data_IF_323607686522
#
_entry.id   IF_323607686522
#
_cell.length_a   1.000
_cell.length_b   1.000
_cell.length_c   1.000
_cell.angle_alpha   90.00
_cell.angle_beta   90.00
_cell.angle_gamma   90.00
#
_symmetry.space_group_name_H-M   'P 1'
#
loop_
_entity.id
_entity.type
_entity.pdbx_description
1 polymer ?
#
# COMPACT_ATOMS: atom_id res chain seq x y z
N UNK A 1 -8.06 -15.06 11.93
CA UNK A 1 -7.31 -13.76 12.11
C UNK A 1 -6.54 -12.76 11.60
N UNK A 2 -5.55 -12.99 10.87
CA UNK A 2 -4.46 -12.46 9.82
C UNK A 2 -5.99 -11.48 8.78
N UNK A 3 -7.08 -12.15 8.60
CA UNK A 3 -8.20 -11.53 7.57
C UNK A 3 -8.41 -10.22 8.02
N UNK A 4 -8.63 -10.55 9.39
CA UNK A 4 -9.29 -9.00 10.37
C UNK A 4 -7.92 -8.00 10.18
N UNK A 5 -6.85 -8.35 10.40
CA UNK A 5 -5.95 -7.53 10.64
C UNK A 5 -5.77 -6.60 9.74
N UNK A 6 -5.40 -7.03 8.26
CA UNK A 6 -5.08 -6.63 6.99
C UNK A 6 -6.31 -6.00 6.59
N UNK A 7 -7.62 -6.67 6.86
CA UNK A 7 -9.33 -6.19 6.69
C UNK A 7 -9.08 -4.53 6.97
N UNK A 8 -8.79 -4.71 8.19
CA UNK A 8 -8.82 -3.28 8.81
C UNK A 8 -7.75 -1.94 8.34
N UNK A 9 -6.77 -2.48 8.01
CA UNK A 9 -6.08 -1.74 7.35
C UNK A 9 -6.22 -1.52 6.03
N UNK A 10 -6.83 -2.21 5.31
CA UNK A 10 -6.86 -2.05 4.00
C UNK A 10 -8.76 -0.94 3.89
N UNK A 11 -9.12 -0.66 4.59
CA UNK A 11 -10.21 0.20 4.69
C UNK A 11 -11.80 -0.89 4.68
N UNK A 12 -12.29 -1.96 4.42
CA UNK A 12 -13.27 -2.67 4.97
C UNK A 12 -14.24 -2.13 6.08
N UNK A 13 -14.74 -1.55 6.01
CA UNK A 13 -15.96 -0.87 7.17
C UNK A 13 -16.98 -1.72 6.38
N UNK A 14 -17.92 -2.54 7.18
CA UNK A 14 -18.95 -3.47 6.60
C UNK A 14 -19.81 -2.36 7.82
N UNK A 15 -21.01 -1.08 7.08
CA UNK A 15 -22.24 -0.80 8.44
C UNK A 15 -22.79 -0.20 6.50
N UNK A 16 -23.48 -1.09 6.57
CA UNK A 16 -25.24 -1.02 6.52
C UNK A 16 -25.41 0.09 5.89
N UNK A 17 -25.84 0.15 4.54
CA UNK A 17 -26.58 0.75 3.55
C UNK A 17 -28.13 0.21 3.69
N UNK A 18 -28.75 1.76 4.22
CA UNK A 18 -30.29 2.07 4.21
C UNK A 18 -30.30 3.19 3.10
N UNK A 19 -30.85 2.72 1.90
CA UNK A 19 -31.69 3.47 0.96
C UNK A 19 -31.63 5.32 1.05
N UNK A 20 -31.65 5.64 0.15
CA UNK A 20 -32.62 6.31 -0.81
C UNK A 20 -31.70 6.82 -2.27
N UNK A 21 -32.75 6.55 -2.91
CA UNK A 21 -32.84 7.16 -4.76
C UNK A 21 -33.97 7.96 -4.64
N UNK A 22 -34.02 8.64 -6.11
CA UNK A 22 -32.88 10.23 -6.46
C UNK A 22 -34.65 11.35 -6.89
N UNK A 23 -33.35 12.44 -6.69
CA UNK A 23 -34.44 13.51 -7.10
C UNK A 23 -33.51 14.41 -8.15
N UNK A 24 -33.24 14.83 -8.70
CA UNK A 24 -33.75 16.10 -9.85
C UNK A 24 -32.59 17.02 -9.75
N UNK A 25 -31.75 17.14 -10.93
CA UNK A 25 -31.51 18.45 -11.54
C UNK A 25 -32.02 19.78 -11.32
N UNK A 26 -31.05 20.66 -11.21
CA UNK A 26 -31.16 22.05 -11.71
C UNK A 26 -29.90 22.44 -12.30
N UNK A 27 -29.47 22.80 -13.68
CA UNK A 27 -28.59 23.33 -14.14
C UNK A 27 -28.23 24.97 -14.00
N UNK A 28 -26.47 25.84 -13.14
CA UNK A 28 -26.49 26.28 -14.10
C UNK A 28 -24.51 26.83 -14.16
N UNK A 29 -24.72 26.45 -15.16
CA UNK A 29 -23.76 27.58 -16.34
C UNK A 29 -22.43 28.41 -15.89
N UNK A 30 -21.35 27.31 -16.06
CA UNK A 30 -19.87 27.97 -17.15
C UNK A 30 -19.53 29.39 -16.05
N UNK A 31 -18.21 29.59 -15.86
CA UNK A 31 -17.70 30.51 -16.40
C UNK A 31 -16.37 29.66 -16.54
N UNK A 32 -15.82 29.81 -17.82
CA UNK A 32 -14.40 29.19 -18.58
C UNK A 32 -13.52 30.48 -17.92
N UNK A 33 -12.40 29.85 -17.38
CA UNK A 33 -11.00 30.47 -17.26
C UNK A 33 -9.62 29.59 -17.58
N UNK A 34 -9.94 30.14 -18.73
CA UNK A 34 -8.81 28.69 -20.13
C UNK A 34 -7.60 29.45 -19.16
N UNK A 35 -6.24 28.82 -19.19
CA UNK A 35 -4.46 28.59 -19.07
C UNK A 35 -4.35 27.60 -19.59
N UNK A 36 -3.78 27.36 -21.21
CA UNK A 36 -2.99 27.01 -21.42
C UNK A 36 -1.42 27.19 -21.00
N UNK A 37 -0.54 26.65 -20.61
CA UNK A 37 0.47 26.47 -20.44
C UNK A 37 1.14 25.02 -20.81
N UNK A 38 1.91 25.56 -21.88
CA UNK A 38 2.72 24.28 -22.42
C UNK A 38 3.47 23.07 -21.91
N UNK A 39 2.95 22.60 -22.51
CA UNK A 39 3.82 21.01 -22.12
C UNK A 39 5.34 21.04 -22.54
N UNK A 40 6.28 21.07 -22.06
CA UNK A 40 7.41 21.00 -22.61
C UNK A 40 8.26 19.92 -22.63
N UNK A 41 8.04 19.07 -23.32
CA UNK A 41 8.74 17.80 -23.31
C UNK A 41 10.09 17.66 -23.42
N UNK A 42 11.43 17.32 -22.68
CA UNK A 42 12.90 16.99 -22.75
C UNK A 42 13.08 17.22 -21.19
N UNK A 43 13.01 16.07 -20.19
CA UNK A 43 14.97 15.74 -19.95
C UNK A 43 15.00 14.40 -19.38
N UNK A 44 15.59 13.57 -19.88
CA UNK A 44 16.17 12.43 -19.15
C UNK A 44 16.11 12.02 -17.81
N UNK A 45 15.30 11.93 -16.85
CA UNK A 45 16.21 11.49 -15.56
C UNK A 45 16.68 9.88 -15.19
N UNK A 46 17.87 10.21 -15.02
CA UNK A 46 18.71 8.45 -14.62
C UNK A 46 18.29 8.82 -13.05
N UNK A 47 17.74 7.45 -12.88
CA UNK A 47 17.85 7.59 -11.35
C UNK A 47 18.94 6.86 -11.09
N UNK A 48 19.69 7.89 -10.33
CA UNK A 48 20.72 7.88 -9.42
C UNK A 48 20.09 8.01 -8.07
N UNK A 49 20.50 6.85 -7.10
CA UNK A 49 20.10 6.37 -5.90
C UNK A 49 20.85 6.66 -4.97
N UNK A 50 19.93 8.48 -4.85
CA UNK A 50 20.59 10.07 -4.24
C UNK A 50 20.34 9.48 -2.45
N UNK A 51 20.75 8.31 -1.90
CA UNK A 51 21.10 7.86 -0.62
C UNK A 51 21.74 9.23 0.48
N UNK A 52 22.21 9.89 -0.30
CA UNK A 52 22.51 10.99 0.49
C UNK A 52 21.42 12.06 0.58
N UNK A 53 20.26 12.38 -0.20
CA UNK A 53 19.35 13.68 -0.35
C UNK A 53 18.48 13.64 0.50
N UNK A 54 18.13 12.22 1.46
CA UNK A 54 17.39 11.83 2.87
C UNK A 54 18.05 11.98 3.97
N UNK A 55 17.15 12.36 4.68
CA UNK A 55 17.36 12.00 6.43
C UNK A 55 17.00 10.23 6.08
N UNK A 56 17.91 9.30 7.20
CA UNK A 56 18.13 7.99 7.00
C UNK A 56 16.77 7.54 8.07
N UNK A 57 16.39 7.92 8.79
CA UNK A 57 15.31 8.15 9.88
C UNK A 57 13.76 8.43 9.44
N UNK A 58 13.49 10.00 8.87
CA UNK A 58 12.41 10.31 8.94
C UNK A 58 12.07 10.53 7.32
N UNK A 59 13.12 10.23 6.50
CA UNK A 59 13.17 10.36 4.99
C UNK A 59 12.28 11.53 4.71
N UNK A 60 13.01 12.80 5.23
CA UNK A 60 12.63 13.74 4.91
C UNK A 60 14.22 14.52 3.99
N UNK A 61 13.46 15.29 3.09
CA UNK A 61 14.89 15.81 2.28
C UNK A 61 15.38 16.77 2.89
N UNK A 62 16.78 16.76 2.96
CA UNK A 62 17.45 17.18 3.83
C UNK A 62 17.92 19.28 3.59
N UNK A 63 16.81 19.66 2.65
CA UNK A 63 16.74 20.81 2.16
C UNK A 63 16.29 21.70 2.89
N UNK A 64 15.09 20.89 4.01
CA UNK A 64 13.71 21.67 4.87
C UNK A 64 14.08 21.19 6.38
N UNK A 65 13.84 21.44 7.35
CA UNK A 65 13.70 21.22 8.70
C UNK A 65 12.11 20.40 8.53
N UNK A 66 11.91 19.95 9.90
CA UNK A 66 11.07 18.70 9.95
C UNK A 66 9.65 20.05 10.60
N UNK A 67 9.98 21.29 11.14
CA UNK A 67 9.33 22.52 11.77
C UNK A 67 8.66 22.93 10.46
N UNK A 68 9.75 23.81 9.35
CA UNK A 68 9.56 24.41 8.34
C UNK A 68 8.53 23.32 7.38
N UNK A 69 9.41 22.03 7.52
CA UNK A 69 7.65 21.34 6.80
C UNK A 69 5.96 21.75 7.50
N UNK A 70 5.98 21.31 8.64
CA UNK A 70 4.74 20.74 9.48
C UNK A 70 4.06 22.33 9.46
N UNK A 71 5.19 23.79 9.39
CA UNK A 71 4.44 24.73 9.30
C UNK A 71 3.69 24.83 7.91
N UNK A 72 4.13 24.86 6.89
CA UNK A 72 4.05 24.66 5.29
C UNK A 72 2.42 24.18 5.03
N UNK A 73 2.44 22.69 5.90
CA UNK A 73 1.46 21.75 5.84
C UNK A 73 0.63 22.62 6.75
N UNK A 74 0.62 22.97 7.77
CA UNK A 74 -0.83 23.77 8.40
C UNK A 74 -1.20 25.43 8.13
N UNK A 75 -0.11 25.82 7.11
CA UNK A 75 -0.36 27.14 6.52
C UNK A 75 -1.56 26.31 5.60
N UNK A 76 -1.78 25.67 4.93
CA UNK A 76 -2.29 25.33 3.55
C UNK A 76 -3.28 24.62 3.89
N UNK A 77 -3.46 23.59 5.56
CA UNK A 77 -4.52 23.06 5.56
C UNK A 77 -5.44 24.19 6.14
N UNK A 78 -4.96 24.54 7.37
CA UNK A 78 -5.88 25.64 7.74
C UNK A 78 -6.44 26.92 6.85
N UNK A 79 -5.66 27.16 5.95
CA UNK A 79 -6.08 28.38 4.74
C UNK A 79 -7.46 27.27 4.32
N UNK A 80 -7.45 25.90 3.37
CA UNK A 80 -8.67 24.94 3.54
C UNK A 80 -9.71 25.30 4.13
N UNK A 81 -9.31 24.55 5.44
CA UNK A 81 -10.27 24.50 6.31
C UNK A 81 -11.33 25.78 6.60
N UNK A 82 -10.82 27.16 6.77
CA UNK A 82 -11.14 28.11 7.03
C UNK A 82 -11.97 28.54 5.59
N UNK A 83 -11.80 28.34 4.49
CA UNK A 83 -12.32 28.41 3.60
C UNK A 83 -13.51 27.50 3.42
N UNK A 84 -13.70 26.36 3.80
CA UNK A 84 -15.03 25.16 3.84
C UNK A 84 -15.84 25.73 5.21
N UNK A 85 -15.17 26.44 6.53
CA UNK A 85 -16.21 26.67 7.00
C UNK A 85 -16.72 28.09 7.03
N UNK A 86 -16.31 29.18 6.14
CA UNK A 86 -16.99 30.16 5.75
C UNK A 86 -17.64 30.04 4.43
N UNK A 87 -17.53 28.55 4.00
CA UNK A 87 -18.74 28.55 2.70
C UNK A 87 -19.99 27.38 3.48
N UNK A 88 -19.72 27.57 5.23
CA UNK A 88 -20.96 27.04 5.64
C UNK A 88 -20.56 25.54 5.65
N UNK A 89 -19.79 24.69 5.53
CA UNK A 89 -19.46 23.43 5.79
C UNK A 89 -18.84 22.74 7.11
N UNK A 90 -19.56 22.23 7.73
CA UNK A 90 -18.85 21.65 9.31
C UNK A 90 -18.15 20.65 8.96
N UNK A 91 -17.21 20.92 9.31
CA UNK A 91 -15.79 19.77 8.90
C UNK A 91 -15.60 19.06 10.48
N UNK A 92 -16.03 17.30 10.12
CA UNK A 92 -15.52 16.57 11.45
C UNK A 92 -14.09 16.30 11.94
N UNK A 93 -13.95 15.97 12.98
CA UNK A 93 -12.29 15.74 13.50
C UNK A 93 -11.80 15.05 12.23
N UNK A 94 -12.13 13.72 11.74
CA UNK A 94 -12.09 13.30 10.41
C UNK A 94 -11.65 13.70 9.96
N UNK A 95 -12.64 14.49 9.21
CA UNK A 95 -12.17 15.27 8.02
C UNK A 95 -11.07 16.25 7.84
N UNK A 96 -11.22 16.82 9.27
CA UNK A 96 -9.49 17.61 9.76
C UNK A 96 -8.77 16.73 9.54
N UNK A 97 -8.66 15.25 10.18
CA UNK A 97 -7.09 14.70 10.10
C UNK A 97 -7.05 14.27 8.67
N UNK A 98 -8.02 14.21 7.49
CA UNK A 98 -7.79 13.85 6.56
C UNK A 98 -7.31 14.84 5.14
N UNK A 99 -7.93 16.15 5.39
CA UNK A 99 -7.18 17.39 5.08
C UNK A 99 -5.55 17.60 5.12
N UNK A 100 -5.40 17.85 6.28
CA UNK A 100 -3.98 17.80 6.93
C UNK A 100 -2.65 16.60 6.63
N UNK A 101 -3.30 15.30 6.51
CA UNK A 101 -2.64 14.48 5.88
C UNK A 101 -2.60 14.22 4.49
N UNK A 102 -3.91 14.85 3.65
CA UNK A 102 -3.75 15.27 2.19
C UNK A 102 -2.72 15.97 1.64
N UNK A 103 -2.49 17.47 2.38
CA UNK A 103 -1.24 18.39 2.11
C UNK A 103 -0.01 18.14 2.79
N UNK A 104 0.28 17.22 3.56
CA UNK A 104 1.34 16.95 4.34
C UNK A 104 1.92 15.78 2.74
N UNK A 105 1.19 15.02 1.97
CA UNK A 105 1.64 14.73 1.00
C UNK A 105 1.90 15.63 -0.14
N UNK A 106 1.00 16.80 -0.62
CA UNK A 106 1.26 17.82 -1.43
C UNK A 106 2.64 18.19 -1.32
N UNK A 107 2.72 18.95 0.28
CA UNK A 107 3.71 19.39 0.37
C UNK A 107 5.36 18.92 0.62
N UNK A 108 4.88 17.02 0.50
CA UNK A 108 6.54 16.50 0.83
C UNK A 108 6.79 16.32 -0.88
N UNK A 109 5.62 16.04 -2.03
CA UNK A 109 5.70 15.75 -3.07
C UNK A 109 6.49 17.18 -3.77
N UNK A 110 6.14 18.03 -3.38
CA UNK A 110 6.41 19.45 -3.98
C UNK A 110 7.63 19.82 -3.70
N UNK A 111 7.87 19.52 -2.67
CA UNK A 111 9.15 19.90 -2.29
C UNK A 111 10.43 19.11 -2.44
N UNK A 112 10.09 17.57 -2.24
CA UNK A 112 11.25 16.46 -2.57
C UNK A 112 11.30 16.38 -3.94
N UNK A 113 10.17 16.41 -4.70
CA UNK A 113 9.95 16.27 -6.50
C UNK A 113 10.14 14.82 -6.44
N UNK A 114 9.64 13.53 -5.34
CA UNK A 114 9.51 12.87 -4.97
C UNK A 114 9.09 11.21 -5.96
N UNK A 115 9.61 10.52 -6.27
CA UNK A 115 9.21 9.12 -6.86
C UNK A 115 8.06 8.85 -5.89
N UNK A 116 7.04 7.59 -6.68
CA UNK A 116 5.60 7.20 -6.03
C UNK A 116 6.33 6.35 -4.83
N UNK A 117 7.36 5.26 -5.25
CA UNK A 117 8.42 4.36 -4.46
C UNK A 117 8.84 5.57 -3.33
N UNK A 118 9.36 6.31 -3.35
CA UNK A 118 10.00 7.59 -2.41
C UNK A 118 8.42 7.85 -1.19
N UNK A 119 7.45 8.11 -2.10
CA UNK A 119 6.47 9.31 -1.17
C UNK A 119 5.57 7.83 -0.34
N UNK A 120 5.51 6.49 -0.77
CA UNK A 120 5.05 5.53 -0.18
C UNK A 120 6.00 4.80 1.28
N UNK A 121 7.19 4.85 0.84
CA UNK A 121 8.23 4.49 1.91
C UNK A 121 8.10 5.80 2.87
N UNK A 122 8.37 7.13 2.89
CA UNK A 122 7.79 8.06 4.03
C UNK A 122 6.37 8.14 4.61
N UNK A 123 5.80 7.80 3.84
CA UNK A 123 4.11 7.99 4.16
C UNK A 123 4.27 6.47 5.05
N UNK A 124 5.12 5.16 4.47
CA UNK A 124 5.02 4.07 6.12
C UNK A 124 5.80 4.80 7.05
N UNK A 125 6.82 5.50 7.15
CA UNK A 125 7.78 6.10 7.94
C UNK A 125 6.81 6.84 8.96
N UNK A 126 5.58 7.58 8.41
CA UNK A 126 5.18 9.02 9.01
C UNK A 126 3.79 8.85 9.38
N UNK A 127 3.07 7.50 8.54
CA UNK A 127 1.78 7.66 8.70
C UNK A 127 1.20 7.37 10.18
N UNK A 128 1.92 6.60 10.99
CA UNK A 128 1.98 6.79 12.14
C UNK A 128 1.70 8.12 13.09
N UNK A 129 2.26 8.70 12.90
CA UNK A 129 2.83 10.38 13.09
C UNK A 129 1.71 11.12 13.04
N UNK A 130 1.17 10.89 12.03
CA UNK A 130 0.27 11.54 11.30
C UNK A 130 -1.63 11.33 11.89
N UNK A 131 -1.25 9.98 12.87
CA UNK A 131 -2.52 9.33 13.18
C UNK A 131 -2.64 9.87 14.16
N UNK A 132 -1.50 10.95 14.88
CA UNK A 132 -1.57 11.21 16.77
C UNK A 132 -1.35 10.52 17.43
N UNK A 133 -0.23 9.40 17.05
CA UNK A 133 0.64 8.47 17.27
C UNK A 133 1.96 8.97 17.74
N UNK A 134 2.47 9.27 18.68
CA UNK A 134 3.81 9.50 18.93
C UNK A 134 5.08 7.96 18.17
N UNK A 135 5.14 8.45 17.15
CA UNK A 135 6.24 6.89 16.53
C UNK A 135 7.42 7.68 15.70
N UNK A 136 8.06 8.01 16.55
CA UNK A 136 9.66 8.70 15.60
C UNK A 136 10.52 7.51 14.67
N UNK A 137 9.76 7.89 13.76
CA UNK A 137 10.57 7.54 11.78
C UNK A 137 10.60 5.89 12.04
N UNK A 138 11.88 5.58 11.48
CA UNK A 138 12.23 3.87 11.58
C UNK A 138 12.51 4.47 13.24
N UNK A 139 11.47 2.89 14.02
CA UNK A 139 11.83 2.37 15.25
C UNK A 139 12.91 1.49 15.36
N UNK A 140 14.26 1.36 16.12
CA UNK A 140 15.13 0.73 16.01
C UNK A 140 15.18 -0.50 17.10
N UNK A 141 15.49 -1.11 16.60
CA UNK A 141 15.12 -2.67 17.94
C UNK A 141 15.94 -2.22 18.78
N UNK A 142 14.99 -2.52 19.93
CA UNK A 142 15.67 -2.44 21.14
C UNK A 142 15.74 -4.26 21.72
N UNK A 143 16.92 -4.38 22.18
CA UNK A 143 17.23 -6.05 22.47
C UNK A 143 16.61 -6.04 24.41
N UNK A 144 16.39 -4.99 24.79
CA UNK A 144 15.74 -4.60 26.18
C UNK A 144 14.18 -5.02 26.27
N UNK A 145 13.83 -4.70 24.87
CA UNK A 145 12.09 -4.68 25.03
C UNK A 145 12.14 -5.84 25.45
N UNK A 146 10.91 -6.52 26.49
CA UNK A 146 10.28 -7.82 26.36
C UNK A 146 9.18 -7.94 25.29
N UNK A 147 8.77 -7.60 24.47
CA UNK A 147 7.43 -8.05 24.07
C UNK A 147 8.71 -8.43 22.39
N UNK A 148 9.95 -8.17 22.31
CA UNK A 148 11.01 -8.37 21.09
C UNK A 148 11.59 -9.65 21.19
N UNK A 149 11.24 -9.77 22.67
CA UNK A 149 12.27 -11.83 23.11
C UNK A 149 11.76 -13.08 21.80
N UNK A 150 12.84 -13.52 21.94
CA UNK A 150 12.70 -14.55 20.63
C UNK A 150 11.59 -15.89 21.21
N UNK A 151 10.72 -16.03 20.30
CA UNK A 151 9.56 -17.16 20.77
C UNK A 151 10.56 -18.43 19.75
N UNK A 152 10.39 -19.71 20.57
CA UNK A 152 11.36 -20.57 20.23
C UNK A 152 12.57 -20.49 18.94
N UNK A 153 13.20 -19.75 19.13
CA UNK A 153 14.65 -18.86 19.24
C UNK A 153 13.86 -18.46 17.40
N UNK A 154 12.64 -17.82 17.40
CA UNK A 154 12.46 -17.05 15.95
C UNK A 154 12.34 -15.62 16.75
N UNK A 155 13.21 -14.48 16.46
CA UNK A 155 12.77 -13.03 16.68
C UNK A 155 11.38 -12.68 15.64
N UNK A 156 11.49 -11.74 15.73
CA UNK A 156 9.98 -10.79 14.96
C UNK A 156 10.49 -10.29 13.89
N UNK A 157 11.85 -10.17 13.12
CA UNK A 157 12.29 -10.16 12.22
C UNK A 157 12.13 -11.32 10.82
N UNK A 158 12.36 -12.28 11.72
CA UNK A 158 12.24 -13.74 10.93
C UNK A 158 10.69 -14.51 10.97
N UNK A 159 10.29 -14.31 11.83
CA UNK A 159 8.62 -14.45 11.98
C UNK A 159 7.67 -13.68 11.04
N UNK A 160 8.43 -12.13 10.77
CA UNK A 160 7.64 -11.63 9.63
C UNK A 160 8.02 -11.82 8.44
N UNK A 161 9.29 -12.37 8.01
CA UNK A 161 9.33 -12.90 6.99
C UNK A 161 9.57 -14.14 6.53
N UNK A 162 8.80 -15.15 7.49
CA UNK A 162 7.76 -16.22 7.24
C UNK A 162 6.17 -15.91 6.85
N UNK A 163 5.67 -14.93 7.54
CA UNK A 163 4.32 -14.30 7.11
C UNK A 163 4.43 -13.38 6.06
N UNK A 164 5.58 -13.09 5.41
CA UNK A 164 5.42 -12.36 3.84
C UNK A 164 5.43 -13.52 2.88
N UNK A 165 6.28 -14.52 3.19
CA UNK A 165 6.25 -15.55 2.27
C UNK A 165 5.46 -16.63 2.07
N UNK A 166 4.12 -17.10 3.38
CA UNK A 166 3.13 -17.36 3.11
C UNK A 166 2.27 -15.85 2.86
N UNK A 167 2.40 -15.26 2.90
CA UNK A 167 1.10 -14.48 2.19
C UNK A 167 1.83 -13.90 0.81
N UNK A 168 2.66 -14.56 0.42
CA UNK A 168 2.85 -14.79 -0.93
C UNK A 168 2.35 -16.01 -1.92
N UNK A 169 1.88 -16.95 -1.04
CA UNK A 169 1.04 -17.97 -1.38
C UNK A 169 1.66 -19.12 -1.21
N UNK A 170 3.54 -19.32 -0.62
CA UNK A 170 3.68 -20.37 -0.10
C UNK A 170 3.47 -20.80 0.99
N UNK A 171 2.70 -22.62 0.77
CA UNK A 171 2.33 -23.20 1.76
C UNK A 171 3.17 -23.21 2.99
N UNK A 172 2.49 -23.00 4.31
CA UNK A 172 3.02 -22.50 5.34
C UNK A 172 3.64 -23.72 5.73
N UNK A 173 3.25 -24.81 5.33
CA UNK A 173 4.11 -26.20 6.02
C UNK A 173 5.38 -26.65 5.27
N UNK A 174 5.63 -25.98 4.32
CA UNK A 174 6.93 -25.42 3.07
C UNK A 174 7.85 -24.77 3.80
N UNK A 175 6.96 -23.64 4.42
CA UNK A 175 8.13 -22.21 5.21
C UNK A 175 8.87 -23.03 6.38
N UNK A 176 7.54 -23.56 7.42
CA UNK A 176 7.44 -24.35 8.27
C UNK A 176 9.38 -25.72 8.28
N UNK A 177 9.27 -26.31 6.90
CA UNK A 177 10.35 -27.45 6.66
C UNK A 177 11.33 -26.31 6.07
N UNK A 178 11.40 -25.45 5.79
CA UNK A 178 12.56 -24.99 5.25
C UNK A 178 13.36 -24.07 6.61
N UNK A 179 12.29 -23.94 7.37
CA UNK A 179 12.63 -22.86 8.86
C UNK A 179 13.39 -24.32 9.52
N UNK A 180 13.05 -25.44 9.22
CA UNK A 180 12.85 -26.51 10.24
C UNK A 180 12.50 -26.37 11.62
N UNK A 181 11.11 -26.04 11.45
CA UNK A 181 9.90 -25.76 12.45
C UNK A 181 9.28 -26.63 12.82
N UNK A 182 8.63 -27.45 13.48
CA UNK A 182 7.22 -27.60 13.36
C UNK A 182 6.15 -27.04 13.15
N UNK A 183 4.94 -27.34 12.51
CA UNK A 183 3.92 -26.64 12.44
C UNK A 183 3.44 -26.13 13.56
N UNK A 184 3.51 -26.91 14.28
CA UNK A 184 2.79 -26.03 15.83
C UNK A 184 3.66 -25.20 16.16
N UNK A 185 4.68 -24.86 16.16
CA UNK A 185 5.61 -23.89 16.03
C UNK A 185 5.29 -23.01 15.84
N UNK A 186 4.71 -22.90 14.51
CA UNK A 186 4.18 -21.87 13.16
C UNK A 186 2.82 -21.63 14.10
N UNK A 187 1.88 -22.31 14.24
CA UNK A 187 0.95 -21.62 15.49
C UNK A 187 1.02 -20.88 16.58
N UNK A 188 1.52 -21.23 17.44
CA UNK A 188 1.96 -20.88 18.26
C UNK A 188 2.68 -19.36 17.91
N UNK A 189 3.34 -18.96 17.43
CA UNK A 189 4.15 -18.03 16.74
C UNK A 189 2.83 -16.95 16.30
N UNK A 190 1.74 -17.56 15.54
CA UNK A 190 0.82 -16.75 14.98
C UNK A 190 -0.10 -16.47 16.18
N UNK A 191 -0.49 -17.06 17.32
CA UNK A 191 -0.82 -16.34 18.82
C UNK A 191 0.03 -15.59 19.23
N UNK A 192 1.41 -15.71 19.50
CA UNK A 192 2.16 -14.65 20.74
C UNK A 192 2.76 -13.54 19.86
N UNK A 193 2.84 -13.55 18.64
CA UNK A 193 3.34 -12.23 18.04
C UNK A 193 2.40 -11.12 17.93
N UNK A 194 0.89 -11.79 17.31
CA UNK A 194 -0.03 -10.69 17.16
C UNK A 194 -0.58 -10.50 18.68
N UNK A 195 -1.06 -11.23 19.73
CA UNK A 195 -0.78 -10.76 21.17
C UNK A 195 0.27 -9.53 21.35
N UNK A 196 1.30 -9.80 21.04
CA UNK A 196 2.51 -8.61 21.44
C UNK A 196 2.18 -7.89 20.77
N UNK A 197 1.48 -7.69 19.45
CA UNK A 197 1.22 -6.29 18.69
C UNK A 197 0.10 -5.47 19.29
N UNK A 198 -0.91 -6.44 19.83
CA UNK A 198 -2.03 -6.09 20.65
C UNK A 198 -1.14 -5.15 21.85
N UNK A 199 -0.79 -6.07 22.54
CA UNK A 199 -0.27 -5.63 23.98
C UNK A 199 0.84 -4.66 24.10
N UNK A 200 1.34 -4.66 22.76
CA UNK A 200 2.55 -3.63 23.17
C UNK A 200 2.18 -2.29 23.29
N UNK A 201 1.76 -1.11 24.11
CA UNK A 201 1.70 -0.02 24.22
C UNK A 201 1.65 1.22 23.30
N UNK A 202 2.84 0.70 23.26
CA UNK A 202 3.87 1.75 22.51
C UNK A 202 4.37 1.37 21.04
N UNK A 203 3.32 0.73 20.73
CA UNK A 203 3.12 0.07 18.83
C UNK A 203 4.83 0.06 18.07
N UNK A 204 5.58 -0.36 19.48
CA UNK A 204 6.96 -0.72 18.76
C UNK A 204 7.06 -2.34 18.06
N UNK A 205 6.33 -2.98 18.51
CA UNK A 205 6.19 -4.67 17.77
C UNK A 205 5.66 -4.13 16.20
N UNK A 206 4.13 -3.40 16.09
CA UNK A 206 3.54 -3.38 14.88
C UNK A 206 4.66 -2.37 14.17
N UNK A 207 5.38 -1.35 14.51
CA UNK A 207 6.06 -0.63 13.44
C UNK A 207 6.96 -1.30 12.98
N UNK A 208 7.65 -2.56 13.82
CA UNK A 208 8.66 -3.22 13.69
C UNK A 208 8.21 -4.18 12.54
N UNK A 209 7.51 -4.61 12.61
CA UNK A 209 6.55 -5.75 11.62
C UNK A 209 6.28 -5.60 10.46
N UNK A 210 6.05 -3.99 10.46
CA UNK A 210 5.96 -3.23 9.46
C UNK A 210 7.02 -2.51 8.44
N UNK A 211 8.49 -2.37 9.37
CA UNK A 211 9.27 -2.54 8.65
C UNK A 211 9.73 -3.36 8.14
N UNK A 212 10.11 -4.35 8.93
CA UNK A 212 10.75 -5.89 8.56
C UNK A 212 9.95 -6.72 7.27
N UNK A 213 8.73 -6.17 7.27
CA UNK A 213 7.89 -6.66 5.74
C UNK A 213 7.98 -6.17 5.04
N UNK A 214 8.55 -4.49 4.27
CA UNK A 214 9.29 -3.81 3.69
C UNK A 214 10.46 -4.44 2.99
N UNK A 215 11.42 -5.56 4.07
CA UNK A 215 12.70 -5.66 3.49
C UNK A 215 12.99 -6.59 2.62
N UNK A 216 13.36 -7.40 1.99
CA UNK A 216 14.06 -8.32 1.13
C UNK A 216 13.89 -9.02 1.80
N UNK A 217 13.61 -10.74 1.07
CA UNK A 217 14.04 -11.83 2.08
C UNK A 217 15.63 -12.62 1.74
N UNK A 218 16.19 -11.68 0.90
CA UNK A 218 17.73 -12.40 1.21
C UNK A 218 18.59 -11.99 2.19
N UNK A 219 18.20 -11.86 3.46
CA UNK A 219 19.04 -12.27 4.53
C UNK A 219 18.57 -13.27 4.97
N UNK A 220 17.63 -14.12 4.72
CA UNK A 220 17.14 -14.98 5.43
C UNK A 220 16.71 -16.35 4.54
N UNK A 221 18.35 -16.73 4.06
CA UNK A 221 18.89 -17.80 2.85
C UNK A 221 17.65 -18.96 2.57
N UNK A 222 17.08 -19.27 3.58
CA UNK A 222 16.07 -20.39 4.01
C UNK A 222 14.63 -20.37 3.24
N UNK A 223 14.47 -19.12 3.42
CA UNK A 223 13.32 -18.23 2.18
C UNK A 223 13.19 -18.38 1.23
N UNK A 224 14.36 -17.74 1.02
CA UNK A 224 14.75 -16.95 -0.32
C UNK A 224 14.20 -17.75 -1.92
N UNK A 225 14.97 -19.27 -2.02
CA UNK A 225 14.91 -19.92 -2.70
C UNK A 225 13.23 -21.02 -2.76
N UNK A 226 12.19 -20.48 -1.69
CA UNK A 226 11.11 -21.40 -2.41
C UNK A 226 9.96 -20.36 -3.04
N UNK A 227 9.15 -21.45 -3.81
CA UNK A 227 8.56 -20.86 -4.71
C UNK A 227 7.01 -21.06 -4.40
N UNK A 228 6.16 -20.33 -4.38
CA UNK A 228 4.90 -21.12 -4.13
C UNK A 228 4.19 -22.01 -5.45
N UNK A 229 3.93 -23.60 -4.80
CA UNK A 229 3.64 -24.58 -5.85
C UNK A 229 2.52 -23.98 -6.90
N UNK A 230 3.13 -23.78 -8.08
CA UNK A 230 2.14 -23.54 -9.07
C UNK A 230 1.39 -24.70 -10.06
N UNK A 231 0.76 -24.97 -10.27
CA UNK A 231 -0.15 -25.77 -11.53
C UNK A 231 0.69 -25.53 -12.55
N UNK A 232 0.54 -26.37 -13.43
CA UNK A 232 1.00 -25.98 -14.96
C UNK A 232 -0.13 -24.93 -15.21
N UNK A 233 -1.39 -25.34 -15.29
CA UNK A 233 -2.31 -24.76 -15.71
C UNK A 233 -1.86 -22.97 -15.07
N UNK A 234 -1.92 -22.82 -13.89
CA UNK A 234 -1.38 -21.17 -13.10
C UNK A 234 -0.22 -20.53 -13.35
N UNK A 235 0.60 -21.31 -14.05
CA UNK A 235 1.73 -20.56 -14.42
C UNK A 235 1.30 -20.61 -15.91
N UNK A 236 0.82 -20.77 -16.88
CA UNK A 236 0.54 -20.66 -18.27
C UNK A 236 -0.54 -19.41 -17.87
N UNK A 237 -1.51 -19.47 -16.87
CA UNK A 237 -2.16 -17.91 -17.12
C UNK A 237 -1.71 -17.01 -16.55
N UNK A 238 -0.53 -17.08 -15.69
CA UNK A 238 0.43 -16.35 -15.25
C UNK A 238 1.54 -15.46 -16.19
N UNK A 239 1.74 -16.33 -17.13
CA UNK A 239 2.41 -16.48 -18.13
C UNK A 239 1.56 -15.18 -19.39
N UNK A 240 -0.23 -15.90 -19.62
CA UNK A 240 -0.56 -15.13 -20.21
C UNK A 240 -0.97 -13.83 -20.05
N UNK A 241 -1.16 -13.49 -18.55
CA UNK A 241 -1.21 -12.47 -17.89
C UNK A 241 -0.55 -11.30 -17.93
N UNK A 242 1.19 -11.78 -18.11
CA UNK A 242 2.30 -10.88 -18.53
C UNK A 242 2.30 -10.55 -19.88
N UNK A 243 1.44 -11.49 -20.91
CA UNK A 243 2.36 -11.36 -22.23
C UNK A 243 0.83 -10.91 -22.91
N UNK A 244 -0.39 -10.64 -22.00
CA UNK A 244 -2.14 -10.80 -22.85
C UNK A 244 -2.67 -9.60 -22.30
N UNK A 245 -2.29 -8.51 -22.33
CA UNK A 245 -3.06 -6.96 -22.21
C UNK A 245 -4.58 -7.59 -21.82
N UNK A 246 -5.11 -7.67 -22.56
CA UNK A 246 -6.68 -8.04 -22.42
C UNK A 246 -7.00 -9.25 -21.20
N UNK A 247 -6.41 -10.57 -21.52
CA UNK A 247 -6.08 -11.16 -20.60
C UNK A 247 -5.97 -10.60 -18.94
N UNK A 248 -5.07 -9.74 -18.72
CA UNK A 248 -4.92 -9.17 -17.50
C UNK A 248 -6.52 -8.15 -17.39
N UNK A 249 -6.89 -7.39 -18.01
CA UNK A 249 -7.66 -6.45 -17.73
C UNK A 249 -8.73 -7.35 -17.66
N UNK A 250 -8.97 -8.27 -18.16
CA UNK A 250 -10.37 -9.16 -18.40
C UNK A 250 -10.32 -9.66 -16.46
N UNK A 251 -9.23 -10.11 -16.44
CA UNK A 251 -8.95 -10.97 -14.85
C UNK A 251 -9.35 -9.65 -13.91
N UNK A 252 -8.59 -8.26 -14.11
CA UNK A 252 -8.47 -7.48 -12.97
C UNK A 252 -10.14 -7.17 -13.32
N UNK A 253 -11.28 -7.02 -14.61
CA UNK A 253 -12.56 -7.07 -14.08
C UNK A 253 -12.96 -7.84 -13.57
N UNK A 254 -12.76 -9.55 -13.55
CA UNK A 254 -13.43 -10.84 -12.93
C UNK A 254 -12.87 -10.29 -11.13
N UNK A 255 -11.95 -9.89 -10.57
CA UNK A 255 -11.93 -9.44 -9.83
C UNK A 255 -12.53 -8.47 -9.00
N UNK A 256 -12.72 -7.11 -9.36
CA UNK A 256 -13.67 -5.73 -9.35
C UNK A 256 -15.03 -6.73 -9.28
N UNK A 257 -15.65 -7.00 -10.08
CA UNK A 257 -16.81 -7.97 -9.89
C UNK A 257 -16.88 -8.56 -8.93
N UNK A 258 -15.93 -9.40 -8.74
CA UNK A 258 -16.42 -10.54 -7.55
C UNK A 258 -16.77 -9.71 -6.39
N UNK A 259 -15.80 -8.42 -5.81
CA UNK A 259 -15.59 -7.46 -4.78
C UNK A 259 -16.98 -6.85 -4.86
N UNK A 260 -17.45 -6.47 -5.99
CA UNK A 260 -18.64 -5.61 -6.05
C UNK A 260 -20.18 -6.47 -5.85
N UNK A 261 -19.87 -8.07 -5.84
CA UNK A 261 -20.82 -8.99 -4.92
C UNK A 261 -20.60 -9.56 -3.96
N UNK A 262 -19.78 -8.74 -3.16
CA UNK A 262 -19.25 -9.19 -1.93
C UNK A 262 -18.38 -10.34 -1.74
N UNK A 263 -17.83 -10.55 -2.42
CA UNK A 263 -16.29 -11.95 -2.62
C UNK A 263 -15.49 -11.43 -2.44
N UNK A 264 -14.36 -11.96 -1.92
CA UNK A 264 -12.94 -12.26 -1.93
C UNK A 264 -12.59 -12.22 -3.29
N UNK A 265 -11.92 -10.96 -3.76
CA UNK A 265 -11.77 -11.17 -5.38
C UNK A 265 -10.22 -11.67 -5.66
N UNK A 266 -10.07 -11.36 -4.70
CA UNK A 266 -8.31 -12.24 -4.74
C UNK A 266 -8.33 -13.32 -4.65
N UNK A 267 -9.38 -14.02 -3.98
CA UNK A 267 -9.42 -15.27 -3.36
C UNK A 267 -9.96 -15.85 -4.59
N UNK A 268 -11.00 -14.93 -5.24
CA UNK A 268 -11.74 -15.78 -6.61
C UNK A 268 -10.87 -15.63 -7.57
N UNK A 269 -9.90 -15.04 -7.76
CA UNK A 269 -8.32 -15.58 -8.58
C UNK A 269 -7.72 -16.27 -8.32
N UNK A 270 -7.30 -16.77 -7.04
CA UNK A 270 -6.72 -17.60 -6.57
C UNK A 270 -7.54 -19.05 -6.93
N UNK A 271 -8.47 -19.27 -6.74
CA UNK A 271 -9.75 -20.87 -6.68
C UNK A 271 -9.44 -21.01 -8.11
N UNK A 272 -9.90 -19.73 -9.23
CA UNK A 272 -9.67 -20.15 -10.62
C UNK A 272 -9.02 -20.39 -11.41
N UNK A 273 -8.09 -19.70 -10.97
CA UNK A 273 -6.62 -19.64 -11.91
C UNK A 273 -4.92 -19.90 -11.28
N UNK A 274 -5.24 -20.18 -9.85
CA UNK A 274 -4.23 -20.53 -9.33
C UNK A 274 -3.24 -19.18 -9.14
N UNK A 275 -3.47 -18.56 -9.24
CA UNK A 275 -2.91 -16.93 -9.33
C UNK A 275 -3.03 -16.20 -8.01
N UNK A 276 -2.10 -16.27 -7.35
CA UNK A 276 -2.35 -15.59 -5.72
C UNK A 276 -2.54 -13.54 -5.66
N UNK A 277 -2.70 -13.14 -4.88
CA UNK A 277 -2.67 -11.93 -5.13
C UNK A 277 -1.52 -10.90 -5.16
N UNK A 278 0.28 -11.29 -5.01
CA UNK A 278 1.26 -11.26 -5.14
C UNK A 278 1.98 -11.19 -6.30
N UNK A 279 1.23 -12.37 -6.59
CA UNK A 279 1.32 -12.77 -8.83
C UNK A 279 0.68 -11.64 -9.31
N UNK A 280 -0.19 -11.78 -8.48
CA UNK A 280 -1.35 -10.29 -9.89
C UNK A 280 -0.97 -8.83 -9.68
N UNK A 281 -0.08 -8.37 -8.14
CA UNK A 281 0.09 -7.33 -8.09
C UNK A 281 1.82 -7.07 -8.42
N UNK A 282 2.24 -8.29 -8.86
CA UNK A 282 3.78 -7.81 -9.74
C UNK A 282 3.18 -8.11 -11.24
N UNK A 283 2.47 -8.72 -12.10
CA UNK A 283 1.79 -8.16 -12.88
C UNK A 283 1.28 -6.67 -13.13
N UNK A 284 0.19 -6.06 -12.12
CA UNK A 284 -0.35 -4.91 -12.33
C UNK A 284 0.40 -4.22 -12.07
N UNK A 285 1.83 -4.00 -11.24
CA UNK A 285 2.96 -3.24 -11.95
C UNK A 285 3.81 -2.92 -12.96
N UNK A 286 3.54 -4.45 -13.52
CA UNK A 286 4.70 -4.58 -14.58
C UNK A 286 3.97 -3.43 -15.59
N UNK A 287 2.74 -3.99 -15.76
CA UNK A 287 1.80 -2.96 -16.76
C UNK A 287 1.62 -1.38 -16.50
N UNK A 288 1.83 -1.01 -15.18
CA UNK A 288 1.94 0.17 -14.81
C UNK A 288 3.25 1.38 -15.29
N UNK A 289 4.15 -0.27 -14.79
CA UNK A 289 5.74 0.67 -15.41
C UNK A 289 5.89 0.86 -17.24
N UNK A 290 4.92 -0.28 -17.55
CA UNK A 290 4.76 -0.09 -19.58
C UNK A 290 3.84 0.85 -19.90
N UNK A 291 3.07 1.25 -19.09
CA UNK A 291 2.05 2.63 -19.33
C UNK A 291 2.84 3.87 -19.04
N UNK A 292 2.93 3.75 -18.01
CA UNK A 292 4.18 5.24 -17.33
C UNK A 292 5.01 5.32 -18.37
N UNK A 293 6.00 4.46 -19.12
CA UNK A 293 7.05 4.38 -19.80
C UNK A 293 6.98 4.54 -21.62
N UNK A 294 5.80 4.21 -22.51
CA UNK A 294 4.99 3.74 -23.53
C UNK A 294 4.01 4.10 -23.84
N UNK A 295 3.02 4.86 -23.36
CA UNK A 295 1.79 4.87 -23.56
C UNK A 295 1.33 6.41 -23.86
N UNK A 296 0.67 6.33 -24.71
CA UNK A 296 0.21 8.29 -25.17
C UNK A 296 -0.98 7.66 -24.89
N UNK A 297 -1.50 9.22 -24.46
CA UNK A 297 -3.03 9.55 -24.94
C UNK A 297 -3.86 9.08 -24.98
N UNK A 298 -3.86 8.16 -26.68
CA UNK A 298 -4.64 7.76 -27.26
C UNK A 298 -4.63 6.16 -26.89
N UNK A 299 -3.53 5.28 -26.41
CA UNK A 299 -3.46 4.50 -26.46
C UNK A 299 -4.69 3.87 -25.15
N UNK A 300 -4.35 4.88 -23.96
CA UNK A 300 -4.95 4.92 -22.54
C UNK A 300 -6.33 4.99 -23.08
N UNK A 301 -6.72 5.95 -23.84
CA UNK A 301 -8.39 5.98 -24.08
C UNK A 301 -8.89 4.80 -24.84
N UNK A 302 -8.31 4.22 -25.98
CA UNK A 302 -9.02 2.88 -26.73
C UNK A 302 -9.00 1.98 -25.90
N UNK A 303 -8.17 1.78 -24.80
CA UNK A 303 -8.22 0.17 -23.48
C UNK A 303 -9.31 0.69 -23.02
N UNK A 304 -9.80 2.07 -22.33
CA UNK A 304 -10.21 2.75 -21.41
C UNK A 304 -12.11 2.23 -22.06
N UNK A 305 -12.27 2.50 -23.38
CA UNK A 305 -12.96 2.29 -24.44
C UNK A 305 -13.37 0.78 -24.30
N UNK A 306 -12.47 -0.03 -24.49
CA UNK A 306 -12.44 -1.63 -24.18
C UNK A 306 -12.99 -2.03 -22.83
N UNK A 307 -12.99 -1.42 -21.87
CA UNK A 307 -14.07 -1.80 -20.88
C UNK A 307 -15.30 -1.42 -20.50
N UNK A 308 -15.68 -0.60 -21.21
CA UNK A 308 -17.53 0.09 -21.31
C UNK A 308 -17.81 -1.05 -22.75
N UNK A 309 -17.00 -1.83 -23.47
CA UNK A 309 -17.73 -1.94 -24.33
C UNK A 309 -18.36 -4.01 -24.45
N UNK A 310 -17.59 -4.41 -23.02
CA UNK A 310 -18.30 -6.01 -23.03
C UNK A 310 -19.22 -6.12 -21.72
N UNK A 311 -20.23 -6.20 -21.70
CA UNK A 311 -20.84 -6.87 -20.44
C UNK A 311 -20.19 -7.81 -19.41
#
# INVERSE_FOLDING_TARGET
MFKKLFGSILGNNEEENKQQQPQNQHASQHHEDNYDDEYDDDENYENEDDGDAYDPETLHGKHYTIDQFNAEVESRAKAWIAREERDGVKLEQKDIDNIYFNYRREVYTAWNNCSQDQMLRWEMANSMTHMGIATSGFVKEDSSNPFLQPVHGIDLRTYTAMAKKIGSGVDYTLVCKAMNLEPAIWEELNTVWPQRMAEDTSFTVTTLFGQYYGESLDDITQLANIEPEMSDSAKEYLQKMKTDPYFYEELEGARQAAYNYGMDGAQWILDNFGINLAQFQEVAMMYMEDRNKNWNSNEISQRLNHRTEKP
#
